data_IF_402604091492
#
_entry.id   IF_402604091492
#
_cell.length_a   1.000
_cell.length_b   1.000
_cell.length_c   1.000
_cell.angle_alpha   90.00
_cell.angle_beta   90.00
_cell.angle_gamma   90.00
#
_symmetry.space_group_name_H-M   'P 1'
#
loop_
_entity.id
_entity.type
_entity.pdbx_description
1 polymer ?
#
# COMPACT_ATOMS: atom_id res chain seq x y z
N UNK A 1 -20.41 22.33 -8.73
CA UNK A 1 -20.50 21.66 -7.83
C UNK A 1 -19.83 21.03 -7.60
N UNK A 2 -18.36 21.26 -6.52
CA UNK A 2 -17.20 20.04 -6.59
C UNK A 2 -17.74 18.42 -6.17
N UNK A 3 -16.97 17.72 -6.48
CA UNK A 3 -17.38 16.47 -6.35
C UNK A 3 -16.06 15.74 -5.06
N UNK A 4 -16.87 15.14 -4.27
CA UNK A 4 -15.86 14.13 -3.42
C UNK A 4 -15.30 13.39 -3.95
N UNK A 5 -14.15 12.93 -4.09
CA UNK A 5 -13.82 11.69 -4.82
C UNK A 5 -12.87 10.94 -4.16
N UNK A 6 -12.43 9.49 -4.16
CA UNK A 6 -11.24 9.01 -3.96
C UNK A 6 -10.76 7.83 -5.24
N UNK A 7 -9.90 7.81 -5.38
CA UNK A 7 -9.20 6.70 -6.52
C UNK A 7 -8.02 5.60 -5.69
N UNK A 8 -8.07 4.39 -5.89
CA UNK A 8 -7.51 3.29 -5.34
C UNK A 8 -6.67 2.51 -6.39
N UNK A 9 -5.42 3.04 -5.89
CA UNK A 9 -4.18 2.39 -7.08
C UNK A 9 -3.89 1.23 -6.41
N UNK A 10 -3.83 0.37 -7.03
CA UNK A 10 -2.96 -1.38 -7.25
C UNK A 10 -1.51 -1.09 -7.30
N UNK A 11 -0.38 -1.12 -6.91
CA UNK A 11 1.13 -1.47 -7.21
C UNK A 11 1.64 -2.48 -7.63
N UNK A 12 2.09 -2.64 -8.90
CA UNK A 12 2.61 -3.84 -9.06
C UNK A 12 4.16 -4.18 -9.27
N UNK A 13 4.57 -5.15 -9.09
CA UNK A 13 5.99 -5.41 -9.66
C UNK A 13 6.64 -4.71 -10.60
N UNK A 14 7.86 -3.86 -10.44
CA UNK A 14 7.74 -3.22 -11.58
C UNK A 14 7.93 -1.45 -11.68
N UNK A 15 7.20 -1.32 -10.29
CA UNK A 15 6.35 0.40 -10.72
C UNK A 15 5.20 -0.06 -11.72
N UNK A 16 4.18 -0.41 -12.05
CA UNK A 16 3.16 -0.59 -12.01
C UNK A 16 2.25 -0.22 -11.89
N UNK A 17 1.28 0.82 -11.85
CA UNK A 17 0.07 1.54 -10.93
C UNK A 17 -1.08 1.02 -12.10
N UNK A 18 -2.15 0.57 -11.59
CA UNK A 18 -3.10 0.45 -11.87
C UNK A 18 -4.30 0.60 -11.12
N UNK A 19 -5.61 1.76 -11.56
CA UNK A 19 -6.72 2.16 -11.17
C UNK A 19 -7.72 0.96 -11.23
N UNK A 20 -7.82 0.61 -9.68
CA UNK A 20 -8.68 -0.47 -8.93
C UNK A 20 -9.99 -0.40 -8.84
N UNK A 21 -10.13 0.79 -8.07
CA UNK A 21 -11.38 1.52 -7.56
C UNK A 21 -11.90 3.13 -7.98
N UNK A 22 -12.90 3.94 -8.43
CA UNK A 22 -13.14 4.95 -8.40
C UNK A 22 -14.21 5.43 -7.40
N UNK A 23 -14.32 6.72 -6.73
CA UNK A 23 -15.95 6.69 -6.31
C UNK A 23 -15.68 8.42 -6.21
N UNK A 24 -17.26 8.73 -6.94
CA UNK A 24 -17.29 10.32 -7.54
C UNK A 24 -18.42 10.64 -6.91
N UNK A 25 -18.98 11.32 -6.13
CA UNK A 25 -20.43 11.94 -5.66
C UNK A 25 -20.23 13.18 -5.05
N UNK A 26 -21.06 14.57 -5.88
CA UNK A 26 -21.04 15.56 -5.26
C UNK A 26 -22.62 15.59 -4.64
N UNK A 27 -23.12 14.64 -4.27
CA UNK A 27 -24.45 15.45 -3.06
C UNK A 27 -23.79 14.60 -1.46
N UNK A 28 -22.81 13.93 -1.60
CA UNK A 28 -22.16 12.80 -0.65
C UNK A 28 -22.09 14.62 0.71
N UNK A 29 -22.29 14.10 2.16
CA UNK A 29 -21.95 15.28 3.02
C UNK A 29 -20.13 14.57 3.57
N UNK A 30 -19.35 15.54 3.29
CA UNK A 30 -17.89 15.94 3.73
C UNK A 30 -17.60 14.93 4.60
N UNK A 31 -18.92 14.76 6.48
CA UNK A 31 -18.48 14.12 6.92
C UNK A 31 -18.37 12.30 7.08
N UNK A 32 -19.38 11.91 5.58
CA UNK A 32 -19.66 10.51 5.45
C UNK A 32 -18.84 9.71 4.76
N UNK A 33 -17.74 11.12 3.96
CA UNK A 33 -16.57 10.58 3.17
C UNK A 33 -15.47 9.72 3.97
N UNK A 34 -15.29 9.88 5.66
CA UNK A 34 -14.42 9.42 6.05
C UNK A 34 -14.85 7.95 6.31
N UNK A 35 -15.96 7.43 6.53
CA UNK A 35 -16.37 5.74 6.66
C UNK A 35 -16.06 5.16 5.38
N UNK A 36 -16.14 5.93 4.40
CA UNK A 36 -16.59 5.15 2.98
C UNK A 36 -14.75 5.04 2.53
N UNK A 37 -14.35 5.91 2.86
CA UNK A 37 -12.52 6.00 2.85
C UNK A 37 -12.23 4.88 3.82
N UNK A 38 -12.47 4.61 4.76
CA UNK A 38 -12.04 3.67 5.81
C UNK A 38 -12.51 2.43 5.68
N UNK A 39 -13.43 2.19 5.00
CA UNK A 39 -14.22 0.96 4.70
C UNK A 39 -13.51 0.38 3.11
N UNK A 40 -13.34 1.14 2.51
CA UNK A 40 -12.85 1.01 1.55
C UNK A 40 -11.33 0.01 1.37
N UNK A 41 -10.41 1.16 2.23
CA UNK A 41 -9.02 1.16 2.14
C UNK A 41 -8.88 -0.38 2.94
N UNK A 42 -9.70 -0.50 4.24
CA UNK A 42 -9.58 -2.01 4.62
C UNK A 42 -9.86 -3.33 3.62
N UNK A 43 -10.88 -3.05 2.73
CA UNK A 43 -10.61 -3.99 1.68
C UNK A 43 -10.16 -4.22 0.59
N UNK A 44 -9.05 -3.52 0.55
CA UNK A 44 -7.65 -3.13 -0.36
C UNK A 44 -6.69 -2.85 0.68
N UNK A 45 -6.77 -4.00 1.74
CA UNK A 45 -5.57 -4.71 2.23
C UNK A 45 -4.80 -3.23 3.06
N UNK A 46 -5.64 -2.82 3.92
CA UNK A 46 -5.47 -1.76 4.36
C UNK A 46 -4.44 -0.67 3.68
N UNK A 47 -4.86 -0.08 2.81
CA UNK A 47 -4.24 0.72 1.66
C UNK A 47 -4.30 2.00 2.51
N UNK A 48 -2.81 2.38 2.33
CA UNK A 48 -2.27 3.42 2.45
C UNK A 48 -3.13 4.93 2.31
N UNK A 49 -3.49 5.62 2.68
CA UNK A 49 -4.75 6.65 2.80
C UNK A 49 -4.29 8.18 2.60
N UNK A 50 -4.08 9.03 1.23
CA UNK A 50 -3.32 9.85 0.95
C UNK A 50 -4.66 10.84 0.76
N UNK A 51 -4.70 12.06 1.74
CA UNK A 51 -5.56 13.02 1.97
C UNK A 51 -5.22 14.46 1.36
N UNK A 52 -5.80 15.11 0.37
CA UNK A 52 -6.18 16.67 0.35
C UNK A 52 -5.87 17.26 1.24
N UNK A 53 -5.32 17.91 1.99
CA UNK A 53 -5.49 18.48 3.48
C UNK A 53 -5.69 20.30 3.20
N UNK A 54 -6.38 20.42 1.90
CA UNK A 54 -6.79 21.74 2.04
C UNK A 54 -8.50 21.88 2.08
N UNK A 55 -8.86 22.97 3.13
CA UNK A 55 -9.83 23.80 2.88
C UNK A 55 -10.79 22.36 4.13
N UNK A 56 -11.78 21.45 3.60
CA UNK A 56 -12.78 20.64 3.87
C UNK A 56 -11.81 19.31 4.02
N UNK A 57 -10.77 18.47 3.10
CA UNK A 57 -9.79 17.93 3.29
C UNK A 57 -9.04 17.43 4.91
N UNK A 58 -9.01 18.76 5.47
CA UNK A 58 -8.45 18.94 7.17
C UNK A 58 -9.23 18.14 7.58
N UNK A 59 -10.44 18.10 7.76
CA UNK A 59 -11.56 17.35 8.37
C UNK A 59 -11.65 15.91 7.78
N UNK A 60 -11.64 15.71 7.43
CA UNK A 60 -11.19 14.58 6.41
C UNK A 60 -10.11 13.56 7.46
N UNK A 61 -9.20 14.16 7.36
CA UNK A 61 -7.85 13.87 7.78
C UNK A 61 -8.07 13.71 9.45
N UNK A 62 -8.78 14.25 9.80
CA UNK A 62 -9.08 14.16 11.07
C UNK A 62 -10.07 12.94 11.60
N UNK A 63 -11.20 13.51 11.29
CA UNK A 63 -11.85 11.91 11.21
C UNK A 63 -11.22 10.61 10.91
N UNK A 64 -10.73 10.25 9.98
CA UNK A 64 -10.10 9.18 9.87
C UNK A 64 -8.62 8.99 10.94
N UNK A 65 -8.23 9.79 11.15
CA UNK A 65 -7.31 9.37 11.96
C UNK A 65 -6.91 9.71 13.69
N UNK A 66 -8.07 10.36 13.79
CA UNK A 66 -8.85 10.46 15.75
C UNK A 66 -10.03 9.41 15.91
N UNK A 67 -10.78 9.63 15.03
CA UNK A 67 -12.15 9.14 15.13
C UNK A 67 -12.14 7.56 14.71
N UNK A 68 -11.97 7.65 13.39
CA UNK A 68 -12.03 6.17 13.10
C UNK A 68 -10.98 5.56 13.12
N UNK A 69 -9.60 5.60 13.94
CA UNK A 69 -8.31 5.26 14.13
C UNK A 69 -7.34 4.00 12.75
N UNK A 70 -7.60 5.01 12.01
CA UNK A 70 -7.05 4.83 10.72
C UNK A 70 -6.08 5.09 10.67
N UNK A 71 -4.55 4.22 10.89
CA UNK A 71 -3.60 4.26 11.29
C UNK A 71 -2.55 4.37 9.92
N UNK A 72 -3.00 3.99 8.95
CA UNK A 72 -2.06 3.94 7.93
C UNK A 72 -2.65 4.84 6.75
N UNK A 73 -2.37 6.33 7.18
CA UNK A 73 -2.37 7.52 6.22
C UNK A 73 -0.49 7.73 6.21
N UNK A 74 -1.09 8.78 4.97
CA UNK A 74 0.01 9.48 4.64
C UNK A 74 0.42 11.07 5.09
N UNK A 75 1.59 11.17 5.86
CA UNK A 75 1.99 12.26 6.88
C UNK A 75 3.24 12.96 6.59
N UNK A 76 2.98 14.31 6.00
CA UNK A 76 4.26 14.85 5.76
C UNK A 76 4.92 15.68 6.88
N UNK A 77 4.55 15.33 8.50
CA UNK A 77 4.70 15.70 9.84
C UNK A 77 4.86 14.83 10.63
N UNK A 78 5.21 14.23 11.47
CA UNK A 78 4.64 13.40 12.36
C UNK A 78 4.81 14.28 13.73
N UNK A 79 4.86 15.52 13.85
CA UNK A 79 4.71 16.38 15.08
C UNK A 79 3.74 17.22 15.24
N UNK A 80 2.92 17.02 13.71
CA UNK A 80 1.75 18.39 13.95
C UNK A 80 0.39 17.66 13.46
N UNK A 81 -0.82 17.92 14.25
CA UNK A 81 -2.05 17.39 13.59
C UNK A 81 -2.27 18.02 12.21
N UNK A 82 -1.53 19.01 11.54
CA UNK A 82 -1.75 19.82 10.43
C UNK A 82 -0.75 18.48 9.37
N UNK A 83 0.05 17.80 10.11
CA UNK A 83 1.47 16.98 9.09
C UNK A 83 0.52 15.79 8.49
N UNK A 84 -0.96 15.74 8.62
CA UNK A 84 -1.62 14.24 8.48
C UNK A 84 -2.31 15.14 6.74
N UNK A 85 -1.62 14.17 5.80
CA UNK A 85 -2.33 14.46 4.11
C UNK A 85 -1.45 15.30 3.49
N UNK A 86 -1.99 15.86 2.63
CA UNK A 86 -0.96 16.31 1.52
C UNK A 86 -1.19 17.69 1.89
N UNK A 87 -1.09 19.02 1.24
CA UNK A 87 -1.33 20.54 1.36
C UNK A 87 -0.93 20.82 0.12
N UNK A 88 -2.16 20.80 -1.04
CA UNK A 88 -1.67 20.97 -2.22
C UNK A 88 -1.12 22.01 -2.58
N UNK A 89 -0.15 22.68 -3.04
CA UNK A 89 0.21 24.13 -3.13
C UNK A 89 0.67 23.84 -4.92
N UNK A 90 0.72 24.72 -5.24
CA UNK A 90 1.08 24.86 -6.48
C UNK A 90 2.44 24.39 -7.06
N UNK A 91 3.29 24.59 -6.27
CA UNK A 91 4.27 23.60 -6.12
C UNK A 91 4.44 22.19 -6.15
N UNK A 92 3.39 21.55 -5.51
CA UNK A 92 3.24 20.18 -5.24
C UNK A 92 2.28 19.62 -6.67
N UNK A 93 1.50 20.46 -7.01
CA UNK A 93 0.46 20.26 -8.11
C UNK A 93 1.20 20.38 -9.39
N UNK A 94 2.29 20.92 -9.16
CA UNK A 94 2.92 21.37 -10.47
C UNK A 94 3.90 19.88 -10.85
N UNK A 95 4.40 19.29 -9.76
CA UNK A 95 5.71 18.67 -9.32
C UNK A 95 4.72 17.21 -10.00
N UNK A 96 3.38 16.84 -9.46
CA UNK A 96 2.56 15.68 -9.56
C UNK A 96 2.22 15.63 -10.85
N UNK A 97 1.76 16.95 -11.58
CA UNK A 97 1.35 16.81 -13.09
C UNK A 97 3.03 16.20 -13.77
N UNK A 98 4.06 17.03 -13.73
CA UNK A 98 4.90 16.34 -13.79
C UNK A 98 5.78 15.21 -14.24
N UNK A 99 5.12 14.35 -12.82
CA UNK A 99 5.47 13.50 -12.61
C UNK A 99 4.43 12.43 -13.13
N UNK A 100 3.24 12.59 -13.06
CA UNK A 100 2.09 12.06 -14.08
C UNK A 100 2.30 11.88 -15.32
N UNK A 101 2.97 12.88 -16.01
CA UNK A 101 3.21 12.97 -17.56
C UNK A 101 4.35 11.79 -17.77
N UNK A 102 5.32 11.83 -16.48
CA UNK A 102 6.11 10.74 -16.84
C UNK A 102 6.09 9.48 -16.87
N UNK A 103 4.96 9.30 -15.84
CA UNK A 103 4.72 7.68 -15.39
C UNK A 103 3.73 7.23 -16.49
N UNK A 104 2.87 8.36 -17.23
CA UNK A 104 2.10 8.18 -18.74
C UNK A 104 2.97 7.86 -19.46
N UNK A 105 3.92 8.51 -20.46
CA UNK A 105 4.61 8.77 -20.95
C UNK A 105 5.15 7.06 -20.70
N UNK A 106 5.92 6.46 -20.08
CA UNK A 106 6.53 5.02 -19.44
C UNK A 106 5.35 3.84 -19.93
N UNK A 107 4.24 4.22 -20.06
CA UNK A 107 3.12 3.32 -20.02
C UNK A 107 2.84 2.23 -18.69
N UNK A 108 3.72 3.42 -17.47
CA UNK A 108 3.35 2.54 -16.05
C UNK A 108 2.00 2.79 -15.27
N UNK A 109 0.91 3.85 -15.73
CA UNK A 109 -0.28 4.03 -15.47
C UNK A 109 -1.16 3.20 -15.68
N UNK A 110 -1.82 2.69 -15.68
CA UNK A 110 -3.52 2.08 -16.32
C UNK A 110 -4.50 2.59 -15.63
N UNK A 111 -5.13 3.85 -16.47
CA UNK A 111 -6.81 3.83 -15.55
C UNK A 111 -7.42 2.74 -16.45
N UNK A 112 -8.76 2.77 -16.06
CA UNK A 112 -9.73 1.71 -16.07
C UNK A 112 -10.98 2.97 -16.34
N UNK A 113 -10.97 3.75 -15.65
CA UNK A 113 -12.60 4.18 -15.56
C UNK A 113 -12.59 5.53 -16.54
N UNK A 114 -13.88 5.38 -16.75
CA UNK A 114 -14.03 6.41 -18.77
C UNK A 114 -14.31 7.77 -18.08
N UNK A 115 -14.82 8.33 -16.89
CA UNK A 115 -15.07 9.37 -16.04
C UNK A 115 -13.51 9.99 -15.73
N UNK A 116 -12.54 9.42 -15.74
CA UNK A 116 -11.24 10.02 -15.61
C UNK A 116 -10.82 10.03 -16.88
N UNK A 117 -10.60 9.12 -17.69
CA UNK A 117 -10.07 9.56 -18.82
C UNK A 117 -11.17 10.64 -19.75
N UNK A 118 -12.07 11.12 -19.47
CA UNK A 118 -12.91 11.94 -20.13
C UNK A 118 -12.40 13.35 -19.28
N UNK A 119 -11.87 13.26 -17.85
CA UNK A 119 -11.25 14.73 -17.03
C UNK A 119 -9.90 14.90 -17.91
N UNK A 120 -9.09 13.68 -18.32
CA UNK A 120 -7.48 14.06 -18.62
C UNK A 120 -7.77 14.53 -20.20
N UNK A 121 -9.20 13.99 -20.92
CA UNK A 121 -9.24 14.82 -22.44
C UNK A 121 -9.90 16.11 -22.21
N UNK A 122 -9.75 16.78 -20.85
CA UNK A 122 -10.60 18.26 -20.60
C UNK A 122 -8.94 19.04 -19.62
N UNK A 123 -8.15 17.91 -19.36
CA UNK A 123 -7.32 18.84 -18.37
C UNK A 123 -6.19 19.66 -19.47
N UNK A 124 -5.94 20.94 -19.24
CA UNK A 124 -5.65 21.77 -20.03
C UNK A 124 -4.23 22.51 -19.33
N UNK A 125 -3.29 22.66 -19.18
CA UNK A 125 -2.34 23.87 -19.21
C UNK A 125 -2.77 25.14 -19.58
N UNK A 126 -3.32 25.67 -18.28
CA UNK A 126 -3.48 26.92 -18.14
C UNK A 126 -2.32 28.63 -17.22
N UNK A 127 -1.57 28.78 -17.99
CA UNK A 127 -0.49 29.94 -17.53
C UNK A 127 0.41 28.97 -17.04
N UNK A 128 0.74 28.95 -15.35
CA UNK A 128 1.66 28.31 -14.44
C UNK A 128 1.24 27.37 -14.08
N UNK A 129 0.12 26.99 -14.20
CA UNK A 129 -1.00 26.08 -13.77
C UNK A 129 -1.41 25.21 -14.48
N UNK A 130 -2.15 23.68 -14.16
CA UNK A 130 -3.29 22.89 -14.95
C UNK A 130 -4.54 22.90 -13.86
N UNK A 131 -5.67 22.80 -15.15
CA UNK A 131 -6.99 22.55 -14.85
C UNK A 131 -7.97 21.98 -15.95
N UNK A 132 -9.20 21.84 -15.51
CA UNK A 132 -9.94 21.47 -16.59
C UNK A 132 -10.76 22.45 -17.20
N UNK A 133 -10.62 22.33 -18.31
CA UNK A 133 -11.49 23.27 -19.41
C UNK A 133 -12.58 24.30 -18.88
N UNK A 134 -13.22 25.42 -19.94
CA UNK A 134 -14.37 25.92 -18.81
C UNK A 134 -15.28 25.32 -18.91
N UNK A 135 -16.01 24.91 -17.62
CA UNK A 135 -17.25 24.28 -17.47
C UNK A 135 -17.02 22.39 -17.03
N UNK A 136 -15.69 22.21 -17.39
CA UNK A 136 -15.48 20.62 -16.73
C UNK A 136 -14.59 20.74 -15.37
N UNK A 137 -14.46 19.16 -15.17
CA UNK A 137 -13.91 18.49 -13.88
C UNK A 137 -12.65 18.08 -13.56
N UNK A 138 -11.85 18.58 -12.71
CA UNK A 138 -10.79 17.58 -12.76
C UNK A 138 -10.47 16.96 -11.12
N UNK A 139 -11.45 16.91 -10.74
CA UNK A 139 -11.37 16.27 -9.34
C UNK A 139 -10.62 14.83 -9.64
N UNK A 140 -11.27 14.21 -10.59
CA UNK A 140 -10.49 12.60 -10.67
C UNK A 140 -8.93 12.32 -11.01
N UNK A 141 -8.93 13.12 -12.05
CA UNK A 141 -7.44 13.85 -12.30
C UNK A 141 -6.48 14.24 -11.30
N UNK A 142 -6.84 15.38 -10.38
CA UNK A 142 -6.37 15.47 -9.49
C UNK A 142 -6.00 14.68 -8.17
N UNK A 143 -6.52 13.08 -8.17
CA UNK A 143 -6.27 12.04 -7.52
C UNK A 143 -5.04 11.56 -8.13
N UNK A 144 -5.17 11.36 -9.69
CA UNK A 144 -3.90 11.11 -10.22
C UNK A 144 -2.71 11.61 -9.99
N UNK A 145 -2.65 13.12 -10.15
CA UNK A 145 -1.97 14.05 -9.95
C UNK A 145 -1.08 13.74 -8.58
N UNK A 146 -2.17 13.76 -7.70
CA UNK A 146 -1.70 13.72 -5.76
C UNK A 146 -0.64 11.87 -5.89
N UNK A 147 -1.28 11.30 -6.34
CA UNK A 147 -0.58 9.53 -6.61
C UNK A 147 0.73 10.04 -7.52
N UNK A 148 0.98 10.38 -8.49
CA UNK A 148 1.68 10.37 -9.04
C UNK A 148 3.05 11.55 -8.36
N UNK A 149 2.81 12.57 -7.61
CA UNK A 149 3.73 13.23 -6.76
C UNK A 149 4.23 12.39 -5.45
N UNK A 150 3.12 11.81 -5.01
CA UNK A 150 3.33 10.50 -4.10
C UNK A 150 4.35 9.80 -4.10
N UNK A 151 4.59 9.08 -5.70
CA UNK A 151 5.13 8.26 -6.54
C UNK A 151 6.60 8.66 -6.72
N UNK A 152 6.95 9.83 -6.84
CA UNK A 152 7.61 10.69 -7.28
C UNK A 152 8.74 10.74 -5.70
N UNK A 153 8.22 10.76 -4.75
CA UNK A 153 8.89 10.87 -3.29
C UNK A 153 9.72 9.80 -3.01
N UNK A 154 10.86 10.58 -1.93
CA UNK A 154 12.02 9.35 -1.54
C UNK A 154 11.08 8.28 -0.74
N UNK A 155 10.07 8.81 0.18
CA UNK A 155 9.09 8.13 0.67
C UNK A 155 8.79 6.84 -0.01
N UNK A 156 7.98 7.03 -0.72
CA UNK A 156 7.63 5.54 -2.09
C UNK A 156 8.71 4.83 -2.08
N UNK A 157 9.81 5.45 -2.59
CA UNK A 157 11.06 4.42 -2.89
C UNK A 157 11.29 3.54 -2.03
N UNK A 158 11.49 4.25 -0.79
CA UNK A 158 12.37 3.75 0.61
C UNK A 158 11.00 2.96 0.90
N UNK A 159 9.74 2.75 0.43
CA UNK A 159 8.37 2.08 0.92
C UNK A 159 9.02 0.87 0.33
N UNK A 160 8.58 0.68 -1.26
CA UNK A 160 8.56 -0.30 -2.35
C UNK A 160 10.03 -0.87 -2.47
N UNK A 161 10.86 -0.73 -1.55
CA UNK A 161 12.45 -0.95 -1.32
C UNK A 161 12.40 -1.69 -0.51
N UNK A 162 12.02 -1.67 0.72
CA UNK A 162 11.36 -2.27 2.04
C UNK A 162 10.53 -3.64 1.89
N UNK A 163 9.61 -3.49 1.22
CA UNK A 163 8.51 -4.31 0.60
C UNK A 163 9.58 -5.33 -0.01
N UNK A 164 10.45 -5.33 -1.25
CA UNK A 164 11.36 -5.96 -2.18
C UNK A 164 12.03 -6.86 -1.16
N UNK A 165 12.60 -5.87 -0.30
CA UNK A 165 13.56 -6.92 0.79
C UNK A 165 12.80 -7.63 1.51
N UNK A 166 11.65 -7.87 1.99
CA UNK A 166 10.48 -8.27 2.90
C UNK A 166 10.32 -9.94 1.82
N UNK A 167 9.92 -9.63 0.43
CA UNK A 167 9.69 -10.28 -0.11
C UNK A 167 10.71 -11.21 -0.35
N UNK A 168 11.76 -10.90 -0.51
CA UNK A 168 13.33 -11.55 -1.11
C UNK A 168 13.72 -12.21 -0.02
N UNK A 169 13.31 -11.87 1.60
CA UNK A 169 13.98 -12.30 2.55
C UNK A 169 12.79 -13.56 3.12
N UNK A 170 11.32 -13.66 2.80
CA UNK A 170 10.56 -14.48 2.76
C UNK A 170 10.19 -15.85 1.59
N UNK A 171 10.93 -14.88 0.42
CA UNK A 171 11.60 -15.89 -0.62
C UNK A 171 12.60 -17.15 -0.38
N UNK A 172 13.80 -16.60 0.21
CA UNK A 172 14.71 -17.18 0.66
C UNK A 172 14.32 -18.15 2.16
N UNK A 173 13.09 -17.64 2.88
CA UNK A 173 12.96 -18.20 4.16
C UNK A 173 12.61 -19.46 3.70
N UNK A 174 11.79 -19.48 2.87
CA UNK A 174 10.81 -20.71 2.17
C UNK A 174 12.15 -21.85 1.29
N UNK A 175 12.87 -21.17 0.37
CA UNK A 175 13.67 -21.80 0.06
C UNK A 175 14.61 -22.84 1.37
N UNK A 176 14.81 -22.03 2.17
CA UNK A 176 15.84 -23.02 3.50
C UNK A 176 14.31 -23.85 3.89
N UNK A 177 13.39 -23.43 4.29
CA UNK A 177 12.10 -24.81 4.75
C UNK A 177 12.14 -25.72 3.70
N UNK A 178 11.95 -25.40 2.29
CA UNK A 178 11.76 -26.59 1.57
C UNK A 178 13.48 -27.54 1.38
N UNK A 179 14.61 -26.80 1.85
CA UNK A 179 15.97 -27.38 2.12
C UNK A 179 15.83 -28.40 3.37
N UNK A 180 15.23 -28.46 4.15
CA UNK A 180 15.23 -28.85 5.11
C UNK A 180 14.35 -29.61 5.20
N UNK A 181 15.32 -31.22 4.67
CA UNK A 181 14.70 -32.32 5.16
C UNK A 181 14.30 -32.73 6.46
N UNK A 182 13.14 -33.30 6.65
CA UNK A 182 12.89 -33.62 7.89
C UNK A 182 13.52 -34.35 8.73
N UNK A 183 14.61 -34.30 9.48
CA UNK A 183 15.67 -35.18 9.89
C UNK A 183 14.50 -35.85 11.14
N UNK A 184 14.45 -37.35 10.65
CA UNK A 184 14.00 -37.64 12.10
C UNK A 184 12.07 -38.36 11.31
N UNK A 185 11.98 -39.09 10.21
CA UNK A 185 10.91 -40.14 10.43
C UNK A 185 12.00 -41.31 11.26
N UNK A 186 11.54 -41.29 12.52
CA UNK A 186 11.71 -42.37 13.33
C UNK A 186 10.80 -43.29 12.67
N UNK A 187 11.08 -44.46 12.57
CA UNK A 187 9.84 -44.95 12.02
C UNK A 187 10.04 -45.99 13.07
N UNK A 188 8.84 -45.87 14.01
CA UNK A 188 9.03 -47.02 15.16
C UNK A 188 8.75 -48.83 15.19
N UNK A 189 8.97 -48.92 14.02
CA UNK A 189 8.96 -50.10 13.24
C UNK A 189 10.40 -50.98 13.43
N UNK A 190 11.18 -49.82 13.72
CA UNK A 190 12.55 -51.83 13.45
C UNK A 190 13.33 -50.86 15.07
N UNK A 191 13.61 -52.26 15.67
CA UNK A 191 14.17 -52.32 17.17
C UNK A 191 15.99 -51.84 17.42
N UNK A 192 15.93 -50.47 16.37
CA UNK A 192 17.15 -49.71 17.12
C UNK A 192 16.89 -48.37 17.69
N UNK A 193 17.34 -48.41 18.63
CA UNK A 193 17.42 -47.30 20.21
C UNK A 193 18.56 -46.38 19.28
N UNK A 194 19.53 -46.28 17.75
CA UNK A 194 20.46 -45.85 17.44
C UNK A 194 20.33 -45.27 16.38
N UNK A 195 20.86 -43.26 16.52
CA UNK A 195 20.79 -42.83 15.02
C UNK A 195 21.96 -42.54 15.01
N UNK A 196 22.62 -42.41 13.79
CA UNK A 196 24.29 -41.52 13.21
C UNK A 196 24.09 -40.27 12.61
N UNK A 197 24.12 -39.42 13.28
CA UNK A 197 24.25 -37.68 13.10
C UNK A 197 26.02 -37.37 13.07
N UNK A 198 26.59 -36.82 11.62
CA UNK A 198 27.48 -36.41 11.64
C UNK A 198 28.32 -37.54 11.64
N UNK A 199 28.51 -39.08 11.55
CA UNK A 199 29.54 -40.36 11.72
C UNK A 199 29.22 -40.55 13.29
N UNK A 200 28.73 -39.82 13.96
CA UNK A 200 28.86 -40.05 15.55
C UNK A 200 27.39 -41.19 15.39
N UNK A 201 27.62 -41.81 16.63
CA UNK A 201 26.64 -43.14 17.08
C UNK A 201 25.76 -42.61 18.34
N UNK A 202 24.20 -42.30 18.01
CA UNK A 202 23.66 -42.03 19.36
C UNK A 202 22.63 -43.16 19.73
N UNK A 203 22.52 -43.14 20.98
CA UNK A 203 21.61 -44.43 21.64
C UNK A 203 20.56 -43.36 21.89
N UNK A 204 19.53 -43.79 21.71
CA UNK A 204 18.06 -43.07 22.87
C UNK A 204 18.02 -43.90 24.03
N UNK A 205 17.89 -43.24 25.08
CA UNK A 205 17.90 -43.90 26.48
C UNK A 205 16.87 -43.77 27.02
N UNK A 206 15.68 -45.17 26.99
CA UNK A 206 14.17 -44.60 27.99
C UNK A 206 14.37 -45.10 29.17
N UNK A 207 14.14 -43.81 29.94
CA UNK A 207 14.16 -43.56 31.23
C UNK A 207 13.07 -44.11 32.01
N UNK A 208 11.90 -45.03 31.12
CA UNK A 208 10.91 -45.73 31.47
C UNK A 208 11.24 -47.34 31.73
N UNK A 209 11.96 -47.64 31.95
CA UNK A 209 12.26 -48.67 32.17
C UNK A 209 13.00 -48.68 33.76
N UNK A 210 12.13 -49.17 34.35
CA UNK A 210 11.41 -49.66 36.04
C UNK A 210 12.98 -50.09 36.51
N UNK A 211 13.28 -49.75 37.25
CA UNK A 211 14.81 -50.57 38.09
C UNK A 211 13.69 -51.12 39.24
N UNK A 212 13.70 -52.44 39.11
CA UNK A 212 13.46 -53.45 40.07
C UNK A 212 14.16 -53.43 40.90
N UNK A 213 13.75 -53.20 42.23
CA UNK A 213 14.54 -53.40 43.73
C UNK A 213 14.67 -54.38 43.98
N UNK A 214 15.83 -55.15 43.81
CA UNK A 214 16.52 -56.20 45.13
C UNK A 214 17.05 -55.09 46.26
#
# INVERSE_FOLDING_TARGET
>A
MDYSTFTIFDIHDGNMFEQVCTFRDNMISPMLLPDICAKYAKLYNDALIIVENNGQGAMVCRELYYELEYENMFMTSSVKADGIGVRMTKKVKAQGCAALREIMEEKKLYIRDVDTIQEFATFVSKGQSWQADGGCHDDMVMNCVMFAWFVSTPLFKDMSSADLKSMLYAEKQKEIEDDIVPIGIIDSRGNSDTFVEDGDVWTVVDDDKNYGVF
#
